data_IF_509231701154
#
_entry.id   IF_509231701154
#
_cell.length_a   1.000
_cell.length_b   1.000
_cell.length_c   1.000
_cell.angle_alpha   90.00
_cell.angle_beta   90.00
_cell.angle_gamma   90.00
#
_symmetry.space_group_name_H-M   'P 1'
#
loop_
_entity.id
_entity.type
_entity.pdbx_description
1 polymer ?
#
# COMPACT_ATOMS: atom_id res chain seq x y z
N UNK A 1 -30.72 18.40 45.69
CA UNK A 1 -31.73 18.68 44.59
C UNK A 1 -32.09 20.00 44.08
N UNK A 2 -31.78 20.08 42.68
CA UNK A 2 -30.84 19.22 41.58
C UNK A 2 -30.58 20.18 40.39
N UNK A 3 -29.85 19.66 40.09
CA UNK A 3 -29.39 19.44 38.54
C UNK A 3 -29.32 20.80 37.56
N UNK A 4 -27.76 21.06 36.79
CA UNK A 4 -26.97 20.25 35.91
C UNK A 4 -26.33 21.16 35.39
N UNK A 5 -25.08 21.57 35.54
CA UNK A 5 -24.40 22.04 33.97
C UNK A 5 -24.33 21.01 32.71
N UNK A 6 -24.20 21.85 31.74
CA UNK A 6 -24.22 21.49 30.63
C UNK A 6 -22.63 20.78 30.20
N UNK A 7 -22.42 19.49 30.53
CA UNK A 7 -21.33 18.59 30.09
C UNK A 7 -20.90 18.79 29.00
N UNK A 8 -20.52 19.79 27.81
CA UNK A 8 -20.30 19.44 26.42
C UNK A 8 -19.08 18.87 26.35
N UNK A 9 -19.71 17.20 26.34
CA UNK A 9 -18.63 16.34 25.99
C UNK A 9 -18.64 16.15 24.39
N UNK A 10 -17.88 16.96 24.01
CA UNK A 10 -17.36 16.72 22.40
C UNK A 10 -17.31 15.53 22.43
N UNK A 11 -17.92 15.09 21.36
CA UNK A 11 -17.86 13.22 21.00
C UNK A 11 -16.65 13.11 20.08
N UNK A 12 -15.31 12.77 21.00
CA UNK A 12 -14.30 12.03 19.98
C UNK A 12 -14.90 11.43 19.26
N UNK A 13 -15.02 12.09 17.61
CA UNK A 13 -15.03 11.51 16.84
C UNK A 13 -14.12 10.61 16.10
N UNK A 14 -14.00 9.25 17.18
CA UNK A 14 -12.97 8.39 16.53
C UNK A 14 -13.23 8.46 15.58
N UNK A 15 -12.55 9.00 14.28
CA UNK A 15 -12.13 9.03 12.93
C UNK A 15 -11.28 7.21 13.11
N UNK A 16 -11.76 6.26 12.67
CA UNK A 16 -11.59 5.13 12.67
C UNK A 16 -10.59 4.93 11.26
N UNK A 17 -9.33 5.51 12.03
CA UNK A 17 -8.35 5.84 11.31
C UNK A 17 -7.81 5.41 9.81
N UNK A 18 -8.49 5.84 9.13
CA UNK A 18 -8.12 5.48 7.43
C UNK A 18 -6.42 5.41 7.77
N UNK A 19 -5.54 4.28 7.40
CA UNK A 19 -4.01 4.09 7.45
C UNK A 19 -3.51 5.08 6.11
N UNK A 20 -3.15 5.91 6.42
CA UNK A 20 -2.47 6.68 6.20
C UNK A 20 -1.22 6.82 5.31
N UNK A 21 -1.04 5.81 4.22
CA UNK A 21 0.01 5.25 3.38
C UNK A 21 0.67 6.04 2.22
N UNK A 22 1.30 6.55 2.67
CA UNK A 22 2.75 7.78 1.37
C UNK A 22 3.84 7.03 1.05
N UNK A 23 4.22 7.33 -0.03
CA UNK A 23 5.20 6.75 -1.10
C UNK A 23 6.35 6.31 -0.23
N UNK A 24 7.29 6.62 0.92
CA UNK A 24 7.80 6.45 1.48
C UNK A 24 7.97 6.06 2.41
N UNK A 25 6.66 5.36 2.66
CA UNK A 25 6.34 4.35 3.44
C UNK A 25 6.09 2.91 2.45
N UNK A 26 5.75 2.90 1.20
CA UNK A 26 5.48 2.03 0.64
C UNK A 26 6.96 1.17 -0.02
N UNK A 27 7.72 3.14 -0.41
CA UNK A 27 8.99 2.11 -0.31
C UNK A 27 9.79 1.20 0.49
N UNK A 28 9.59 1.19 1.05
CA UNK A 28 10.55 1.10 2.63
C UNK A 28 9.94 -0.61 3.14
N UNK A 29 8.26 -0.58 2.38
CA UNK A 29 7.66 -1.54 3.08
C UNK A 29 7.56 -3.16 1.71
N UNK A 30 8.23 -2.26 0.34
CA UNK A 30 8.44 -2.86 -0.87
C UNK A 30 10.45 -3.54 -0.86
N UNK A 31 11.16 -2.66 -0.27
CA UNK A 31 12.39 -3.26 0.33
C UNK A 31 12.55 -4.06 1.44
N UNK A 32 11.63 -3.75 2.48
CA UNK A 32 12.06 -5.29 3.52
C UNK A 32 11.52 -6.08 2.92
N UNK A 33 10.10 -6.75 1.94
CA UNK A 33 9.71 -7.61 1.34
C UNK A 33 10.71 -8.16 0.50
N UNK A 34 10.87 -7.11 -0.47
CA UNK A 34 12.27 -7.69 -1.26
C UNK A 34 13.74 -8.54 -0.48
N UNK A 35 14.07 -7.91 0.10
CA UNK A 35 15.23 -8.24 1.35
C UNK A 35 14.94 -9.83 1.63
N UNK A 36 13.57 -10.10 2.16
CA UNK A 36 13.07 -11.41 2.80
C UNK A 36 12.59 -12.29 1.63
N UNK A 37 12.55 -12.21 0.19
CA UNK A 37 12.43 -12.59 -1.14
C UNK A 37 13.79 -12.96 -0.94
N UNK A 38 14.75 -12.29 -0.82
CA UNK A 38 16.09 -12.64 -1.53
C UNK A 38 16.86 -13.41 -0.24
N UNK A 39 16.54 -13.19 1.03
CA UNK A 39 16.80 -14.24 2.18
C UNK A 39 16.28 -15.73 1.80
N UNK A 40 15.40 -16.04 0.88
CA UNK A 40 14.84 -17.39 0.47
C UNK A 40 13.30 -17.42 1.84
N UNK A 41 13.22 -16.83 2.48
CA UNK A 41 11.64 -16.19 3.63
C UNK A 41 10.61 -16.69 2.80
N UNK A 42 10.59 -16.65 1.21
CA UNK A 42 9.33 -16.56 0.61
C UNK A 42 8.67 -18.11 0.03
N UNK A 43 7.69 -18.92 0.53
CA UNK A 43 7.33 -19.99 -0.05
C UNK A 43 6.36 -19.99 -0.57
N UNK A 44 6.16 -20.56 -1.56
CA UNK A 44 4.40 -20.77 -2.16
C UNK A 44 3.66 -19.34 -2.40
N UNK A 45 4.64 -18.49 -2.58
CA UNK A 45 4.29 -16.72 -2.52
C UNK A 45 3.67 -16.10 -1.09
N UNK A 46 3.84 -16.83 0.04
CA UNK A 46 3.77 -16.55 1.23
C UNK A 46 5.02 -16.03 2.49
N UNK A 47 5.25 -14.84 2.91
CA UNK A 47 6.44 -14.89 3.66
C UNK A 47 6.30 -15.67 5.12
N UNK A 48 7.50 -16.74 5.66
CA UNK A 48 7.29 -16.89 6.75
C UNK A 48 6.76 -16.62 8.39
N UNK A 49 6.18 -17.39 8.89
CA UNK A 49 6.13 -16.53 10.16
C UNK A 49 7.11 -15.43 10.87
N UNK A 50 8.48 -15.64 10.54
CA UNK A 50 9.28 -15.36 11.33
C UNK A 50 9.55 -13.79 10.68
N UNK A 51 9.97 -13.91 8.82
CA UNK A 51 9.87 -12.88 8.30
C UNK A 51 8.73 -12.09 8.39
N UNK A 52 7.56 -12.05 8.24
CA UNK A 52 6.35 -11.14 8.44
C UNK A 52 6.76 -10.43 10.12
N UNK A 53 7.10 -11.36 11.13
CA UNK A 53 7.57 -10.52 12.60
C UNK A 53 8.69 -9.44 12.18
N UNK A 54 9.46 -9.60 11.72
CA UNK A 54 10.84 -9.06 11.34
C UNK A 54 10.15 -7.71 10.52
N UNK A 55 9.21 -7.74 9.43
CA UNK A 55 8.85 -7.07 8.68
C UNK A 55 8.04 -5.77 9.20
N UNK A 56 7.11 -6.39 10.05
CA UNK A 56 6.26 -5.70 10.94
C UNK A 56 7.13 -5.11 12.26
N UNK A 57 7.77 -5.55 12.67
CA UNK A 57 8.63 -4.84 14.03
C UNK A 57 9.48 -3.52 13.36
N UNK A 58 10.09 -4.05 12.06
CA UNK A 58 11.28 -2.82 11.45
C UNK A 58 10.37 -1.22 11.00
N UNK A 59 9.21 -2.06 9.95
CA UNK A 59 8.53 -0.85 9.53
C UNK A 59 8.04 -0.14 10.79
N UNK A 60 7.18 -0.52 11.29
CA UNK A 60 6.57 0.20 12.29
C UNK A 60 7.46 0.93 13.38
N UNK A 61 8.77 0.47 13.58
CA UNK A 61 10.00 1.07 14.69
C UNK A 61 10.34 2.22 13.86
N UNK A 62 10.74 2.30 12.49
CA UNK A 62 10.80 3.42 11.51
C UNK A 62 10.07 4.77 11.45
N UNK A 63 9.04 4.35 11.37
CA UNK A 63 7.68 5.23 11.30
C UNK A 63 6.95 5.54 12.18
N UNK A 64 7.11 4.72 13.37
CA UNK A 64 6.52 4.95 15.22
C UNK A 64 4.44 4.67 14.47
N UNK A 65 4.58 3.87 14.00
CA UNK A 65 3.42 2.95 13.99
C UNK A 65 2.80 2.02 14.86
N UNK A 66 1.95 1.36 14.74
CA UNK A 66 1.24 0.43 15.63
C UNK A 66 0.87 -0.29 14.42
N UNK A 67 1.12 -0.93 13.60
CA UNK A 67 0.22 -1.71 12.23
C UNK A 67 0.76 -2.88 12.36
N UNK A 68 -0.58 -3.71 12.26
CA UNK A 68 -0.26 -5.50 12.76
C UNK A 68 -0.13 -6.30 10.89
N UNK A 69 0.01 -7.82 11.31
CA UNK A 69 0.60 -8.07 9.97
C UNK A 69 -0.91 -7.79 9.15
N UNK A 70 -2.37 -8.00 9.70
CA UNK A 70 -3.10 -7.84 8.67
C UNK A 70 -3.32 -6.33 8.05
N UNK A 71 -2.45 -5.26 8.43
CA UNK A 71 -2.83 -4.05 7.75
C UNK A 71 -1.93 -4.44 6.38
N UNK A 72 -0.36 -4.67 6.72
CA UNK A 72 0.62 -4.61 5.89
C UNK A 72 0.33 -5.92 5.05
N UNK A 73 -0.49 -7.08 5.18
CA UNK A 73 -0.79 -7.92 4.38
C UNK A 73 -2.00 -7.14 3.06
N UNK A 74 -2.57 -6.52 3.87
CA UNK A 74 -3.62 -5.59 3.00
C UNK A 74 -3.02 -4.76 1.79
N UNK A 75 -2.01 -4.22 2.53
CA UNK A 75 -1.45 -3.23 1.76
C UNK A 75 -0.51 -4.16 0.49
N UNK A 76 0.39 -4.88 0.83
CA UNK A 76 0.72 -6.50 0.06
C UNK A 76 0.16 -6.79 -1.13
N UNK A 77 -1.65 -7.04 -0.99
CA UNK A 77 -2.23 -7.31 -2.00
C UNK A 77 -2.46 -5.94 -2.81
N UNK A 78 -2.92 -4.48 -2.31
CA UNK A 78 -3.24 -3.47 -3.21
C UNK A 78 -1.72 -2.94 -3.73
N UNK A 79 -0.51 -3.10 -3.21
CA UNK A 79 0.32 -3.16 -4.43
C UNK A 79 0.70 -3.75 -5.39
N UNK A 80 0.42 -5.02 -4.89
CA UNK A 80 0.57 -5.81 -6.16
C UNK A 80 -0.42 -6.19 -7.22
N UNK A 81 -1.91 -5.36 -6.66
CA UNK A 81 -2.81 -5.18 -7.53
C UNK A 81 -2.56 -4.12 -8.73
N UNK A 82 -1.88 -3.10 -7.91
CA UNK A 82 -1.22 -1.66 -8.63
C UNK A 82 -0.15 -2.35 -9.62
N UNK A 83 0.53 -3.26 -9.34
CA UNK A 83 2.04 -3.86 -10.29
C UNK A 83 1.36 -4.60 -11.12
N UNK A 84 0.52 -5.27 -11.16
CA UNK A 84 -0.34 -6.32 -12.00
C UNK A 84 -1.12 -5.13 -13.15
N UNK A 85 -1.60 -3.53 -12.49
CA UNK A 85 -2.36 -3.05 -13.44
C UNK A 85 -1.54 -2.05 -14.49
N UNK A 86 0.20 -2.25 -13.82
CA UNK A 86 0.79 -1.18 -14.60
C UNK A 86 1.29 -1.86 -15.75
N UNK A 87 1.63 -3.14 -14.75
CA UNK A 87 1.98 -3.98 -15.89
C UNK A 87 1.49 -4.55 -17.03
N UNK A 88 0.21 -5.18 -17.39
CA UNK A 88 -0.62 -4.84 -18.15
C UNK A 88 -0.93 -3.81 -19.59
N UNK A 89 -0.88 -3.00 -18.37
CA UNK A 89 -0.89 -1.79 -19.84
C UNK A 89 0.63 -1.67 -20.35
N UNK A 90 1.68 -1.91 -19.74
CA UNK A 90 2.80 -1.81 -20.31
C UNK A 90 3.22 -3.07 -21.62
N UNK A 91 2.00 -4.20 -21.48
CA UNK A 91 2.29 -4.80 -22.67
C UNK A 91 1.10 -4.50 -23.68
N UNK A 92 0.40 -3.28 -23.51
CA UNK A 92 -0.33 -3.12 -24.57
C UNK A 92 0.70 -1.70 -25.54
N UNK A 93 0.50 -2.06 -26.83
CA UNK A 93 1.51 -1.26 -27.47
C UNK A 93 0.84 0.05 -27.62
N UNK A 94 2.02 0.93 -27.40
CA UNK A 94 1.78 2.88 -27.75
C UNK A 94 1.54 3.08 -26.18
N UNK A 95 1.79 2.05 -25.00
CA UNK A 95 2.02 2.39 -23.39
C UNK A 95 3.67 2.25 -23.45
N UNK A 96 3.77 3.70 -22.58
CA UNK A 96 5.19 3.55 -22.00
C UNK A 96 5.12 3.60 -20.24
N UNK A 97 6.42 3.83 -19.94
CA UNK A 97 6.56 4.28 -18.67
C UNK A 97 7.58 5.77 -18.30
N UNK A 98 7.05 6.22 -17.78
CA UNK A 98 7.91 7.81 -17.60
C UNK A 98 8.66 7.66 -15.91
N UNK A 99 10.09 7.62 -16.23
CA UNK A 99 10.58 6.98 -14.77
C UNK A 99 10.97 7.97 -13.61
N UNK A 100 10.61 9.46 -14.31
CA UNK A 100 11.03 10.58 -13.67
C UNK A 100 9.64 11.07 -12.73
N UNK A 101 8.48 10.90 -13.63
CA UNK A 101 7.15 11.02 -13.15
C UNK A 101 6.68 9.99 -12.36
N UNK A 102 7.20 8.41 -12.47
CA UNK A 102 6.28 6.97 -12.42
C UNK A 102 5.23 7.18 -12.58
N UNK A 103 4.77 7.13 -14.14
CA UNK A 103 3.50 6.89 -14.19
C UNK A 103 3.62 6.10 -15.50
N UNK A 104 2.35 5.93 -15.84
CA UNK A 104 1.85 5.23 -17.43
C UNK A 104 1.98 6.41 -18.32
N UNK A 105 2.55 6.29 -19.11
CA UNK A 105 2.43 7.42 -20.35
C UNK A 105 1.46 6.87 -21.80
N UNK A 106 1.42 7.19 -22.43
CA UNK A 106 0.69 7.62 -23.47
C UNK A 106 0.24 8.35 -24.27
N UNK A 107 -0.22 8.29 -25.15
CA UNK A 107 -1.35 9.23 -26.53
C UNK A 107 -2.46 9.35 -26.15
N UNK A 108 -3.22 10.46 -25.99
CA UNK A 108 -4.55 10.47 -25.79
C UNK A 108 -5.23 8.95 -26.37
N UNK A 109 -5.27 9.02 -27.59
CA UNK A 109 -5.36 8.16 -28.99
C UNK A 109 -5.64 6.76 -28.08
N UNK A 110 -4.35 6.30 -27.71
CA UNK A 110 -3.95 4.93 -27.29
C UNK A 110 -5.10 4.69 -25.64
N UNK A 111 -5.35 5.83 -25.22
CA UNK A 111 -6.23 5.56 -23.84
C UNK A 111 -7.42 5.60 -24.33
N UNK A 112 -7.89 6.55 -24.96
CA UNK A 112 -9.47 6.47 -25.51
C UNK A 112 -9.68 4.58 -26.12
N UNK A 113 -8.80 4.31 -27.08
CA UNK A 113 -8.61 3.21 -27.37
C UNK A 113 -8.35 1.90 -26.48
N UNK A 114 -8.16 1.59 -25.77
CA UNK A 114 -7.95 0.98 -24.26
C UNK A 114 -8.93 0.92 -23.60
N UNK A 115 -9.61 1.66 -23.19
CA UNK A 115 -10.85 1.87 -22.84
C UNK A 115 -12.32 1.53 -23.67
N UNK A 116 -12.05 1.28 -25.02
CA UNK A 116 -13.20 1.20 -25.71
C UNK A 116 -13.35 -0.63 -25.86
N UNK A 117 -11.84 -1.30 -25.51
CA UNK A 117 -12.03 -2.74 -25.08
C UNK A 117 -12.53 -2.97 -23.86
N UNK A 118 -12.10 -2.59 -22.80
CA UNK A 118 -12.16 -2.45 -21.04
C UNK A 118 -14.00 -2.75 -21.14
#
# INVERSE_FOLDING_TARGET
MDSDSPNNQIPTNSQTGRTSWNPPMDRCFIDLMVEKVQEGHLQDGQFSKTAWKHIVDTFNAKFGTNYNRKILRNRQKTLKKNYNAIKNLLEVSGFGWDPVREVVKAEDSVWADYLKVC
#
